data_IF_876023716247
#
_entry.id   IF_876023716247
#
_cell.length_a   1.000
_cell.length_b   1.000
_cell.length_c   1.000
_cell.angle_alpha   90.00
_cell.angle_beta   90.00
_cell.angle_gamma   90.00
#
_symmetry.space_group_name_H-M   'P 1'
#
loop_
_entity.id
_entity.type
_entity.pdbx_description
1 polymer ?
#
# COMPACT_ATOMS: atom_id res chain seq x y z
N UNK A 1 -37.35 15.06 39.15
CA UNK A 1 -36.82 16.41 38.67
C UNK A 1 -35.83 17.18 38.99
N UNK A 2 -34.60 17.16 38.62
CA UNK A 2 -33.55 17.98 38.76
C UNK A 2 -33.00 19.28 37.77
N UNK A 3 -32.90 20.35 38.05
CA UNK A 3 -32.67 21.54 37.64
C UNK A 3 -30.72 20.29 36.26
N UNK A 4 -31.08 20.98 35.01
CA UNK A 4 -29.71 20.13 34.05
C UNK A 4 -28.64 21.34 34.69
N UNK A 5 -27.28 20.92 34.71
CA UNK A 5 -26.12 21.87 35.77
C UNK A 5 -25.63 22.72 34.26
N UNK A 6 -26.02 22.64 32.78
CA UNK A 6 -25.76 23.75 32.02
C UNK A 6 -26.99 24.67 31.30
N UNK A 7 -28.29 23.97 31.38
CA UNK A 7 -29.59 24.76 30.91
C UNK A 7 -30.59 24.71 31.55
N UNK A 8 -30.41 24.66 33.03
CA UNK A 8 -31.14 24.62 33.93
C UNK A 8 -32.98 24.44 34.06
N UNK A 9 -32.64 23.18 32.68
CA UNK A 9 -34.52 22.57 32.68
C UNK A 9 -34.50 21.05 33.14
N UNK A 10 -35.22 21.10 33.82
CA UNK A 10 -35.81 20.06 34.72
C UNK A 10 -35.55 18.86 34.12
N UNK A 11 -34.91 18.20 34.20
CA UNK A 11 -34.66 16.88 33.71
C UNK A 11 -34.99 15.76 34.68
N UNK A 12 -35.53 13.90 33.76
CA UNK A 12 -34.53 13.18 35.19
C UNK A 12 -33.40 13.22 35.00
N UNK A 13 -32.92 11.88 36.19
CA UNK A 13 -31.49 11.54 36.23
C UNK A 13 -31.39 10.50 35.34
N UNK A 14 -32.15 9.46 34.48
CA UNK A 14 -32.04 9.23 33.62
C UNK A 14 -31.99 9.16 32.26
N UNK A 15 -32.88 10.41 32.11
CA UNK A 15 -32.23 10.66 30.84
C UNK A 15 -31.29 11.73 30.62
N UNK A 16 -30.67 12.22 31.69
CA UNK A 16 -29.83 13.53 31.82
C UNK A 16 -28.54 13.10 30.68
N UNK A 17 -27.89 12.25 30.89
CA UNK A 17 -27.49 12.09 29.26
C UNK A 17 -27.84 12.14 27.89
N UNK A 18 -28.82 11.93 27.74
CA UNK A 18 -29.81 11.49 26.52
C UNK A 18 -30.11 13.13 26.11
N UNK A 19 -30.54 14.23 27.33
CA UNK A 19 -30.80 15.66 27.69
C UNK A 19 -29.21 16.26 26.84
N UNK A 20 -27.99 15.79 27.65
CA UNK A 20 -27.00 16.51 27.71
C UNK A 20 -26.23 16.53 26.04
N UNK A 21 -26.24 15.13 25.23
CA UNK A 21 -26.04 15.06 24.22
C UNK A 21 -26.75 15.49 22.70
N UNK A 22 -28.67 15.29 23.40
CA UNK A 22 -29.29 15.45 22.01
C UNK A 22 -30.24 17.14 21.96
N UNK A 23 -30.10 17.66 23.40
CA UNK A 23 -31.80 18.43 23.46
C UNK A 23 -31.14 19.93 24.17
N UNK A 24 -29.80 19.92 24.93
CA UNK A 24 -29.17 20.34 25.47
C UNK A 24 -28.32 21.92 25.05
N UNK A 25 -28.84 22.98 24.77
CA UNK A 25 -28.60 24.23 23.91
C UNK A 25 -27.45 24.56 24.70
N UNK A 26 -26.90 24.70 25.80
CA UNK A 26 -25.77 25.26 26.80
C UNK A 26 -24.92 24.10 26.80
N UNK A 27 -24.68 22.70 26.44
CA UNK A 27 -23.61 22.27 26.05
C UNK A 27 -22.50 22.20 25.58
N UNK A 28 -21.76 23.10 25.64
CA UNK A 28 -20.92 23.55 24.79
C UNK A 28 -19.91 22.88 24.70
N UNK A 29 -19.42 22.34 23.49
CA UNK A 29 -18.04 21.39 23.55
C UNK A 29 -16.89 21.83 22.11
N UNK A 30 -15.75 22.07 22.14
CA UNK A 30 -14.89 21.96 20.84
C UNK A 30 -14.45 21.00 19.84
N UNK A 31 -14.89 22.09 18.90
CA UNK A 31 -14.66 21.21 17.58
C UNK A 31 -13.26 20.79 17.33
N UNK A 32 -12.95 19.44 17.09
CA UNK A 32 -11.36 19.72 16.90
C UNK A 32 -10.72 19.58 15.44
N UNK A 33 -11.69 20.49 14.76
CA UNK A 33 -11.19 20.77 12.99
C UNK A 33 -11.22 22.35 13.05
N UNK A 34 -11.55 23.24 14.18
CA UNK A 34 -11.61 24.66 13.65
C UNK A 34 -11.40 25.13 15.20
N UNK A 35 -10.95 24.27 16.15
CA UNK A 35 -10.94 24.68 17.80
C UNK A 35 -12.10 25.49 18.40
N UNK A 36 -13.03 25.46 17.71
CA UNK A 36 -13.91 26.44 18.19
C UNK A 36 -14.96 25.78 19.44
N UNK A 37 -14.97 26.76 20.63
CA UNK A 37 -14.95 25.98 21.89
C UNK A 37 -16.74 26.65 22.03
N UNK A 38 -17.19 26.69 21.21
CA UNK A 38 -19.01 27.36 21.23
C UNK A 38 -19.90 26.53 20.53
N UNK A 39 -19.44 25.79 20.02
CA UNK A 39 -20.49 24.34 19.56
C UNK A 39 -21.26 23.90 20.53
N UNK A 40 -22.68 23.83 20.67
CA UNK A 40 -23.69 23.35 21.29
C UNK A 40 -23.52 21.57 20.83
N UNK A 41 -23.39 20.73 21.73
CA UNK A 41 -23.07 18.70 21.57
C UNK A 41 -23.85 18.51 20.40
N UNK A 42 -25.26 18.64 20.10
CA UNK A 42 -26.62 18.43 19.32
C UNK A 42 -26.28 19.22 18.19
N UNK A 43 -25.26 19.98 18.05
CA UNK A 43 -24.80 20.72 16.31
C UNK A 43 -23.61 20.07 16.01
N UNK A 44 -22.64 19.56 16.97
CA UNK A 44 -21.24 19.03 16.79
C UNK A 44 -21.20 18.11 15.75
N UNK A 45 -22.05 17.44 14.99
CA UNK A 45 -22.03 16.49 14.15
C UNK A 45 -22.05 17.50 12.46
N UNK A 46 -23.36 18.25 12.59
CA UNK A 46 -23.76 19.06 11.83
C UNK A 46 -22.60 20.32 11.66
N UNK A 47 -21.57 20.90 12.40
CA UNK A 47 -20.62 21.62 12.72
C UNK A 47 -19.33 20.79 11.87
N UNK A 48 -18.95 19.90 12.18
CA UNK A 48 -18.05 18.86 11.56
C UNK A 48 -18.19 18.78 10.24
N UNK A 49 -19.78 18.04 9.48
CA UNK A 49 -19.79 18.06 8.39
C UNK A 49 -19.88 19.72 7.26
N UNK A 50 -19.65 20.48 7.78
CA UNK A 50 -19.80 21.98 7.27
C UNK A 50 -17.87 22.13 7.39
N UNK A 51 -17.70 22.10 8.37
CA UNK A 51 -16.29 22.86 9.09
C UNK A 51 -15.18 22.07 7.83
N UNK A 52 -15.28 20.61 7.82
CA UNK A 52 -14.63 20.36 6.63
C UNK A 52 -14.87 20.62 5.32
N UNK A 53 -15.84 21.19 5.13
CA UNK A 53 -15.88 22.13 3.61
C UNK A 53 -15.38 23.10 3.34
N UNK A 54 -15.22 23.82 4.53
CA UNK A 54 -14.95 25.15 4.37
C UNK A 54 -13.85 25.25 4.26
N UNK A 55 -12.71 24.35 3.83
CA UNK A 55 -11.07 24.55 3.59
C UNK A 55 -10.26 24.09 4.64
N UNK A 56 -10.78 23.51 5.19
CA UNK A 56 -10.06 23.14 6.48
C UNK A 56 -9.23 21.47 5.97
N UNK A 57 -8.29 21.41 5.37
CA UNK A 57 -7.26 19.99 5.26
C UNK A 57 -6.64 19.63 6.45
N UNK A 58 -6.74 18.61 6.78
CA UNK A 58 -6.23 17.79 7.63
C UNK A 58 -5.04 16.60 7.07
N UNK A 59 -3.95 16.52 8.00
CA UNK A 59 -3.29 15.58 7.67
C UNK A 59 -4.03 13.82 7.48
N UNK A 60 -3.72 13.02 6.35
CA UNK A 60 -4.65 11.38 6.17
C UNK A 60 -4.11 10.61 7.48
N UNK A 61 -3.06 10.88 8.56
CA UNK A 61 -2.18 10.19 9.20
C UNK A 61 -3.46 10.69 10.80
N UNK A 62 -4.02 11.69 10.73
CA UNK A 62 -5.00 12.04 11.71
C UNK A 62 -5.60 11.11 12.47
N UNK A 63 -6.43 9.89 11.76
CA UNK A 63 -6.51 8.64 12.51
C UNK A 63 -5.66 7.96 13.20
N UNK A 64 -3.80 7.89 12.96
CA UNK A 64 -3.11 7.77 13.88
C UNK A 64 -2.93 8.20 15.29
N UNK A 65 -3.39 9.43 14.51
CA UNK A 65 -3.17 10.42 16.28
C UNK A 65 -2.15 12.46 15.54
N UNK A 66 -2.20 12.10 14.16
CA UNK A 66 -1.82 13.02 13.67
C UNK A 66 -2.42 14.83 14.20
N UNK A 67 -1.98 15.79 14.70
CA UNK A 67 -2.38 16.59 15.05
C UNK A 67 -2.77 18.02 13.94
N UNK A 68 -2.25 17.82 12.75
CA UNK A 68 -1.90 18.55 11.87
C UNK A 68 -3.22 19.40 11.09
N UNK A 69 -3.12 20.07 10.82
CA UNK A 69 -4.25 20.84 10.42
C UNK A 69 -3.91 22.51 9.35
N UNK A 70 -4.62 22.45 8.18
CA UNK A 70 -3.69 23.28 7.15
C UNK A 70 -5.06 23.95 6.73
N UNK A 71 -4.65 25.20 5.85
CA UNK A 71 -5.88 25.86 5.13
C UNK A 71 -5.52 25.78 3.69
N UNK A 72 -4.69 25.36 3.32
CA UNK A 72 -3.52 25.08 1.87
C UNK A 72 -2.96 24.03 1.38
N UNK A 73 -3.25 23.38 0.29
CA UNK A 73 -2.84 22.39 -0.48
C UNK A 73 -2.06 22.22 -0.49
N UNK A 74 -0.74 23.10 -0.76
CA UNK A 74 0.53 23.22 -0.70
C UNK A 74 1.26 22.86 0.95
N UNK A 75 0.60 23.50 1.91
CA UNK A 75 0.92 22.71 3.20
C UNK A 75 1.17 21.45 3.49
N UNK A 76 -0.24 20.96 3.02
CA UNK A 76 -0.21 19.71 3.20
C UNK A 76 0.76 18.80 2.60
N UNK A 77 0.57 19.26 1.51
CA UNK A 77 1.94 18.24 -0.12
C UNK A 77 3.19 18.79 1.52
N UNK A 78 3.30 20.00 1.45
CA UNK A 78 5.35 20.15 2.57
C UNK A 78 4.76 18.95 3.72
N UNK A 79 3.70 19.35 4.69
CA UNK A 79 3.52 18.13 5.37
C UNK A 79 3.68 16.99 5.39
N UNK A 80 3.24 16.34 4.47
CA UNK A 80 3.32 14.77 4.08
C UNK A 80 4.31 14.53 2.94
N UNK A 81 4.95 15.29 2.65
CA UNK A 81 6.68 15.48 2.12
C UNK A 81 7.50 14.79 3.16
N UNK A 82 8.40 13.57 2.20
CA UNK A 82 9.61 13.22 3.06
C UNK A 82 9.87 13.28 4.11
N UNK A 83 9.86 13.17 5.06
CA UNK A 83 9.86 13.13 6.81
C UNK A 83 9.25 14.11 7.71
N UNK A 84 8.50 15.11 7.23
CA UNK A 84 7.81 16.33 8.12
C UNK A 84 6.59 15.18 8.86
N UNK A 85 5.97 13.85 8.24
CA UNK A 85 4.95 13.64 9.09
C UNK A 85 5.81 12.27 8.77
N UNK A 86 5.91 11.68 10.02
CA UNK A 86 6.56 10.76 10.40
C UNK A 86 5.18 9.56 10.44
N UNK A 87 3.76 10.18 11.20
CA UNK A 87 2.79 9.70 11.19
C UNK A 87 2.21 8.94 9.44
N UNK A 88 2.44 9.94 8.66
CA UNK A 88 1.92 9.47 7.54
C UNK A 88 2.89 8.58 6.72
N UNK A 89 4.23 8.63 7.32
CA UNK A 89 4.71 6.91 6.81
C UNK A 89 4.66 5.80 6.93
N UNK A 90 4.20 6.26 8.07
CA UNK A 90 3.52 4.91 9.09
C UNK A 90 2.42 4.35 8.32
N UNK A 91 1.67 5.46 8.22
CA UNK A 91 0.29 5.19 7.63
C UNK A 91 0.00 3.96 6.66
N UNK A 92 0.76 3.72 5.36
CA UNK A 92 0.28 2.82 4.82
C UNK A 92 0.43 1.30 5.35
N UNK A 93 1.59 1.35 6.12
CA UNK A 93 2.14 -0.28 7.09
C UNK A 93 0.99 -0.02 7.80
N UNK A 94 0.52 0.66 9.28
CA UNK A 94 -0.67 0.54 9.93
C UNK A 94 -2.26 0.29 9.37
N UNK A 95 -2.40 0.60 8.13
CA UNK A 95 -3.55 0.08 7.23
C UNK A 95 -3.67 -1.17 6.77
N UNK A 96 -2.52 -1.64 6.56
CA UNK A 96 -1.91 -3.00 6.21
C UNK A 96 -2.51 -4.37 7.37
N UNK A 97 -1.60 -3.55 8.61
CA UNK A 97 -1.63 -4.34 9.94
C UNK A 97 -3.51 -4.62 10.48
N UNK A 98 -3.78 -3.04 10.39
CA UNK A 98 -5.30 -3.31 10.80
C UNK A 98 -6.18 -4.53 9.67
N UNK A 99 -6.16 -4.45 8.11
CA UNK A 99 -6.51 -5.32 7.58
C UNK A 99 -6.30 -6.63 8.09
N UNK A 100 -4.84 -7.11 8.05
CA UNK A 100 -3.94 -8.09 8.74
C UNK A 100 -5.22 -8.62 10.32
N UNK A 101 -5.77 -7.64 11.16
CA UNK A 101 -5.96 -8.14 12.21
C UNK A 101 -7.69 -8.35 12.06
N UNK A 102 -8.08 -7.62 10.87
CA UNK A 102 -9.25 -8.04 10.50
C UNK A 102 -9.64 -9.24 9.75
N UNK A 103 -8.44 -9.66 9.16
CA UNK A 103 -8.61 -11.22 8.54
C UNK A 103 -8.75 -11.85 9.82
N UNK A 104 -7.44 -11.57 10.53
CA UNK A 104 -7.32 -12.72 11.72
C UNK A 104 -8.58 -13.13 12.55
N UNK A 105 -9.43 -11.56 12.80
CA UNK A 105 -10.54 -11.46 13.92
C UNK A 105 -11.42 -12.67 13.06
N UNK A 106 -11.48 -12.29 11.55
CA UNK A 106 -12.44 -13.11 11.04
C UNK A 106 -12.28 -14.94 11.07
N UNK A 107 -11.29 -15.18 10.75
CA UNK A 107 -10.96 -16.75 11.08
C UNK A 107 -11.06 -16.90 12.25
N UNK A 108 -10.43 -16.15 13.86
CA UNK A 108 -10.72 -16.73 14.97
C UNK A 108 -12.00 -16.87 15.16
N UNK A 109 -12.93 -16.21 14.54
CA UNK A 109 -14.29 -16.23 15.31
C UNK A 109 -14.83 -17.40 14.29
N UNK A 110 -14.67 -17.49 13.12
CA UNK A 110 -14.85 -18.94 12.19
C UNK A 110 -14.09 -19.96 13.18
N UNK A 111 -13.45 -20.20 13.71
CA UNK A 111 -12.40 -21.33 14.04
C UNK A 111 -13.20 -21.36 15.34
N UNK A 112 -13.54 -20.34 16.18
CA UNK A 112 -14.38 -20.66 17.25
C UNK A 112 -15.75 -21.07 16.96
N UNK A 113 -16.34 -20.57 16.23
CA UNK A 113 -17.67 -21.12 15.66
C UNK A 113 -18.08 -22.66 15.25
N UNK A 114 -16.67 -22.95 14.23
CA UNK A 114 -16.48 -24.46 14.01
C UNK A 114 -16.06 -25.19 15.06
N UNK A 115 -15.13 -24.98 16.26
CA UNK A 115 -14.65 -25.72 17.35
C UNK A 115 -16.08 -26.13 18.65
N UNK A 116 -16.81 -24.89 18.59
CA UNK A 116 -17.76 -24.42 19.29
C UNK A 116 -19.30 -26.10 19.04
N UNK A 117 -19.43 -25.93 16.93
CA UNK A 117 -20.11 -26.90 16.76
C UNK A 117 -19.71 -28.43 16.74
N UNK A 118 -18.58 -28.30 16.84
CA UNK A 118 -17.88 -29.92 17.12
C UNK A 118 -18.11 -30.10 18.28
N UNK A 119 -17.97 -29.38 19.38
CA UNK A 119 -18.79 -29.37 21.19
C UNK A 119 -19.38 -29.49 20.99
N UNK A 120 -20.39 -29.30 20.72
CA UNK A 120 -21.51 -29.42 20.55
C UNK A 120 -22.32 -30.85 20.27
N UNK A 121 -21.69 -31.21 19.06
CA UNK A 121 -21.71 -32.70 18.06
C UNK A 121 -21.10 -33.27 19.49
N UNK A 122 -19.82 -33.12 20.47
CA UNK A 122 -19.49 -34.19 21.31
C UNK A 122 -20.23 -33.92 22.43
N UNK A 123 -20.57 -33.05 22.89
CA UNK A 123 -21.90 -32.82 24.05
C UNK A 123 -23.06 -33.40 24.17
N UNK A 124 -23.48 -33.13 22.90
CA UNK A 124 -25.15 -34.16 22.87
C UNK A 124 -24.79 -35.11 22.06
N UNK A 125 -23.43 -36.00 22.47
CA UNK A 125 -23.02 -37.67 22.49
C UNK A 125 -23.78 -37.97 20.86
N UNK A 126 -22.98 -37.00 19.34
CA UNK A 126 -23.35 -37.16 18.08
C UNK A 126 -21.56 -36.75 17.83
N UNK A 127 -20.78 -37.27 18.17
CA UNK A 127 -20.16 -37.81 17.44
C UNK A 127 -19.94 -39.20 17.18
N UNK A 128 -20.78 -39.48 16.41
CA UNK A 128 -21.03 -39.72 15.10
C UNK A 128 -19.87 -39.75 14.14
N UNK A 129 -19.14 -40.72 13.91
CA UNK A 129 -17.68 -40.41 13.13
C UNK A 129 -18.21 -39.46 11.85
N UNK A 130 -16.99 -38.49 11.43
CA UNK A 130 -17.32 -37.71 10.40
C UNK A 130 -16.84 -38.57 9.38
N UNK A 131 -17.59 -39.20 9.15
CA UNK A 131 -17.17 -40.17 7.63
C UNK A 131 -18.36 -41.81 7.61
N UNK A 132 -18.83 -42.14 8.40
CA UNK A 132 -19.58 -43.04 8.21
C UNK A 132 -20.71 -43.21 9.49
N UNK A 133 -22.02 -42.93 8.79
CA UNK A 133 -23.58 -43.34 10.02
C UNK A 133 -23.48 -44.44 9.36
N UNK A 134 -22.48 -45.88 9.28
CA UNK A 134 -23.01 -47.11 9.26
C UNK A 134 -22.95 -47.17 11.19
N UNK A 135 -24.50 -47.81 11.68
CA UNK A 135 -24.14 -48.82 12.88
C UNK A 135 -22.64 -49.40 12.91
N UNK A 136 -21.86 -49.20 14.31
CA UNK A 136 -20.90 -50.62 14.52
C UNK A 136 -21.79 -51.42 14.58
N UNK A 137 -22.02 -52.00 13.26
CA UNK A 137 -22.04 -53.52 12.82
C UNK A 137 -21.20 -54.30 13.28
N UNK A 138 -20.60 -55.07 14.02
CA UNK A 138 -19.48 -56.14 13.99
C UNK A 138 -18.91 -56.37 12.75
N UNK A 139 -17.54 -56.12 12.59
CA UNK A 139 -16.62 -57.24 11.79
C UNK A 139 -17.31 -58.47 11.70
N UNK A 140 -18.12 -58.75 11.04
CA UNK A 140 -19.28 -60.25 11.25
C UNK A 140 -20.67 -60.47 10.73
N UNK A 141 -20.88 -59.57 9.76
CA UNK A 141 -22.04 -59.66 8.87
C UNK A 141 -21.88 -59.55 7.30
N UNK A 142 -22.23 -60.69 6.66
CA UNK A 142 -21.83 -60.57 5.29
C UNK A 142 -22.24 -59.61 4.58
N UNK A 143 -21.42 -58.36 3.14
CA UNK A 143 -21.51 -57.58 2.76
C UNK A 143 -22.46 -58.42 1.92
N UNK A 144 -23.66 -57.30 1.79
CA UNK A 144 -24.78 -57.41 0.81
C UNK A 144 -24.03 -56.41 -0.21
N UNK A 145 -25.17 -57.11 -1.36
CA UNK A 145 -24.86 -56.31 -2.45
C UNK A 145 -24.64 -54.94 -2.79
N UNK A 146 -25.69 -54.14 -2.22
CA UNK A 146 -25.39 -53.10 -2.17
C UNK A 146 -23.97 -51.68 -1.74
N UNK A 147 -23.43 -52.53 -1.35
CA UNK A 147 -22.47 -51.58 -0.28
C UNK A 147 -21.43 -51.99 -1.37
N UNK A 148 -21.15 -52.83 -2.50
CA UNK A 148 -20.46 -52.49 -3.12
C UNK A 148 -20.61 -52.19 -4.76
N UNK A 149 -21.82 -51.91 -5.28
CA UNK A 149 -22.06 -51.01 -5.87
C UNK A 149 -21.63 -49.61 -5.18
N UNK A 150 -21.98 -48.70 -4.62
CA UNK A 150 -21.87 -47.86 -4.14
C UNK A 150 -20.39 -47.25 -4.19
N UNK A 151 -19.16 -48.42 -3.69
CA UNK A 151 -18.30 -48.26 -3.65
C UNK A 151 -17.53 -48.34 -5.15
N UNK A 152 -18.26 -49.12 -6.10
CA UNK A 152 -17.97 -49.31 -7.32
C UNK A 152 -17.94 -47.46 -8.52
N UNK A 153 -18.93 -46.77 -7.80
CA UNK A 153 -20.05 -45.78 -8.10
C UNK A 153 -18.68 -45.00 -8.36
N UNK A 154 -18.41 -44.77 -6.47
CA UNK A 154 -17.52 -43.87 -6.07
C UNK A 154 -15.56 -44.13 -6.74
N UNK A 155 -15.77 -45.29 -7.08
CA UNK A 155 -14.20 -45.65 -8.14
C UNK A 155 -13.99 -44.86 -9.68
N UNK A 156 -15.64 -45.06 -9.93
CA UNK A 156 -15.58 -44.22 -11.32
C UNK A 156 -16.14 -43.26 -11.09
N UNK A 157 -16.56 -42.23 -9.85
CA UNK A 157 -16.57 -41.02 -9.80
C UNK A 157 -15.25 -40.28 -10.10
N UNK A 158 -13.90 -40.86 -9.34
CA UNK A 158 -12.93 -40.63 -9.04
C UNK A 158 -12.06 -40.57 -10.27
N UNK A 159 -11.87 -41.46 -10.61
CA UNK A 159 -11.15 -42.39 -12.20
C UNK A 159 -11.86 -41.52 -13.25
N UNK A 160 -13.17 -40.95 -13.33
CA UNK A 160 -13.16 -39.66 -14.12
C UNK A 160 -12.61 -38.25 -14.00
N UNK A 161 -12.77 -38.02 -12.54
CA UNK A 161 -12.02 -36.63 -12.42
C UNK A 161 -10.99 -36.69 -12.58
N UNK A 162 -10.04 -37.80 -11.62
CA UNK A 162 -8.35 -37.97 -12.03
C UNK A 162 -8.16 -37.82 -13.51
N UNK A 163 -8.98 -38.41 -14.83
CA UNK A 163 -8.87 -38.22 -15.98
C UNK A 163 -9.19 -36.72 -15.91
N UNK A 164 -10.12 -36.00 -15.95
CA UNK A 164 -10.58 -34.72 -16.41
C UNK A 164 -8.96 -33.92 -15.83
N UNK A 165 -8.48 -33.88 -14.74
CA UNK A 165 -7.26 -33.41 -13.76
C UNK A 165 -5.89 -33.85 -15.08
N UNK A 166 -5.83 -35.31 -15.68
CA UNK A 166 -4.57 -35.04 -16.00
C UNK A 166 -4.89 -34.79 -17.65
N UNK A 167 -5.82 -35.04 -17.93
CA UNK A 167 -6.29 -34.08 -19.61
C UNK A 167 -6.07 -32.86 -19.87
N UNK A 168 -7.05 -32.44 -19.09
CA UNK A 168 -7.28 -30.70 -19.11
C UNK A 168 -6.34 -29.93 -18.32
N UNK A 169 -6.23 -29.93 -16.84
CA UNK A 169 -5.84 -29.41 -16.14
C UNK A 169 -4.46 -29.52 -16.19
N UNK A 170 -3.56 -30.84 -16.19
CA UNK A 170 -1.77 -30.80 -16.49
C UNK A 170 -1.25 -30.18 -17.75
N UNK A 171 -2.28 -30.39 -18.84
CA UNK A 171 -1.46 -29.72 -19.83
C UNK A 171 -1.55 -28.35 -20.13
N UNK A 172 -2.49 -27.54 -19.57
CA UNK A 172 -2.82 -26.42 -19.26
C UNK A 172 -2.00 -25.63 -18.40
N UNK A 173 -1.81 -26.53 -17.14
CA UNK A 173 -0.64 -25.44 -16.70
C UNK A 173 0.76 -25.88 -16.89
N UNK A 174 1.51 -27.10 -17.75
CA UNK A 174 2.67 -27.45 -18.61
C UNK A 174 2.76 -25.96 -19.49
N UNK A 175 1.87 -25.69 -20.58
CA UNK A 175 1.49 -24.58 -21.47
C UNK A 175 1.54 -23.96 -20.62
N UNK A 176 1.08 -23.18 -19.41
CA UNK A 176 1.88 -21.56 -18.98
C UNK A 176 2.71 -21.71 -18.03
N UNK A 177 3.53 -22.64 -17.58
CA UNK A 177 4.72 -22.62 -17.50
C UNK A 177 5.62 -22.27 -18.32
N UNK A 178 5.68 -23.44 -19.48
CA UNK A 178 6.45 -23.07 -20.55
C UNK A 178 6.31 -21.58 -21.07
N UNK A 179 5.02 -21.43 -21.59
CA UNK A 179 4.66 -19.32 -22.30
C UNK A 179 5.52 -18.54 -20.96
N UNK A 180 5.67 -18.99 -19.28
CA UNK A 180 6.14 -17.83 -18.55
C UNK A 180 7.92 -17.89 -18.66
N UNK A 181 8.42 -19.13 -19.00
CA UNK A 181 10.11 -19.37 -19.28
C UNK A 181 10.43 -18.60 -20.75
N UNK A 182 9.25 -19.21 -21.55
CA UNK A 182 9.83 -18.14 -22.73
C UNK A 182 9.76 -16.74 -22.77
N UNK A 183 8.57 -16.06 -21.91
CA UNK A 183 9.02 -14.60 -21.74
C UNK A 183 10.07 -14.25 -20.62
N UNK A 184 10.38 -14.79 -20.10
CA UNK A 184 11.51 -14.96 -19.00
C UNK A 184 12.42 -14.54 -20.04
N UNK A 185 12.57 -15.53 -20.74
CA UNK A 185 13.82 -15.73 -21.81
C UNK A 185 14.18 -14.39 -22.35
N UNK A 186 12.40 -13.70 -23.02
CA UNK A 186 12.52 -13.12 -24.41
C UNK A 186 12.76 -11.71 -23.09
N UNK A 187 12.76 -11.26 -22.17
CA UNK A 187 12.93 -10.38 -21.08
C UNK A 187 14.00 -10.13 -21.00
N UNK A 188 14.91 -11.15 -20.49
CA UNK A 188 16.17 -10.89 -20.59
C UNK A 188 17.27 -11.13 -21.40
N UNK A 189 16.96 -11.26 -22.55
CA UNK A 189 17.29 -11.01 -24.07
C UNK A 189 17.50 -9.47 -24.60
N UNK A 190 16.19 -8.81 -24.46
CA UNK A 190 15.91 -7.88 -25.04
C UNK A 190 17.01 -6.37 -23.55
N UNK A 191 16.56 -6.98 -21.95
CA UNK A 191 17.81 -6.44 -20.86
C UNK A 191 19.15 -6.81 -21.64
N UNK A 192 19.62 -7.67 -21.85
CA UNK A 192 20.88 -7.66 -22.64
C UNK A 192 21.45 -7.01 -23.39
N UNK A 193 19.82 -6.60 -24.58
CA UNK A 193 21.02 -6.06 -25.67
C UNK A 193 20.63 -4.15 -25.52
N UNK A 194 19.34 -3.90 -24.30
CA UNK A 194 19.41 -2.52 -24.21
C UNK A 194 20.81 -2.03 -23.22
N UNK A 195 20.96 -3.55 -22.67
CA UNK A 195 22.64 -3.14 -21.79
C UNK A 195 23.73 -2.94 -23.00
N UNK A 196 23.88 -3.61 -24.14
CA UNK A 196 24.86 -3.45 -25.25
C UNK A 196 24.54 -2.04 -25.90
N UNK A 197 23.26 -1.93 -26.55
CA UNK A 197 22.92 -0.56 -26.80
C UNK A 197 23.46 0.55 -25.66
N UNK A 198 23.17 0.64 -24.62
CA UNK A 198 23.90 1.96 -23.65
C UNK A 198 25.13 1.90 -23.70
N UNK A 199 26.06 0.48 -23.71
CA UNK A 199 27.16 0.73 -23.94
C UNK A 199 27.81 2.04 -25.08
N UNK A 200 27.26 0.91 -26.02
CA UNK A 200 27.37 2.00 -27.76
C UNK A 200 27.47 3.54 -28.11
N UNK A 201 26.24 3.52 -27.23
CA UNK A 201 26.03 4.96 -27.25
C UNK A 201 26.79 5.87 -26.42
N UNK A 202 27.70 5.38 -24.95
CA UNK A 202 28.41 5.72 -24.49
C UNK A 202 29.74 6.23 -25.38
N UNK A 203 30.04 4.79 -25.75
CA UNK A 203 31.10 4.85 -26.70
C UNK A 203 31.26 6.10 -27.64
N UNK A 204 30.17 5.69 -28.46
CA UNK A 204 29.72 7.20 -29.82
C UNK A 204 29.34 8.28 -28.55
N UNK A 205 29.45 8.92 -27.58
CA UNK A 205 29.20 9.84 -27.03
C UNK A 205 31.10 10.31 -26.87
N UNK A 206 31.27 9.15 -26.29
CA UNK A 206 33.32 9.57 -25.81
C UNK A 206 33.64 9.84 -27.58
N UNK A 207 33.55 9.30 -28.68
CA UNK A 207 33.88 9.72 -29.63
C UNK A 207 33.58 10.90 -30.36
N UNK A 208 32.13 11.39 -29.94
CA UNK A 208 31.72 12.72 -30.66
C UNK A 208 32.26 13.93 -29.30
N UNK A 209 32.69 13.63 -27.91
CA UNK A 209 33.45 14.54 -27.71
C UNK A 209 35.09 14.62 -27.79
N UNK A 210 35.16 13.25 -28.22
CA UNK A 210 36.81 13.52 -28.87
C UNK A 210 36.89 14.24 -29.93
N UNK A 211 36.14 14.04 -31.13
CA UNK A 211 35.91 14.77 -32.25
C UNK A 211 35.64 16.16 -32.17
N UNK A 212 34.80 17.14 -31.55
CA UNK A 212 34.60 18.17 -30.82
C UNK A 212 35.71 18.28 -30.14
N UNK A 213 36.69 17.79 -29.40
CA UNK A 213 38.13 18.31 -29.07
C UNK A 213 38.74 18.58 -30.10
N UNK A 214 39.25 17.75 -31.06
CA UNK A 214 39.75 17.91 -32.21
C UNK A 214 39.48 18.90 -33.18
N UNK A 215 38.07 18.84 -33.39
CA UNK A 215 37.94 20.18 -34.13
C UNK A 215 37.94 21.58 -33.82
N UNK A 216 37.65 21.80 -31.68
CA UNK A 216 38.11 22.98 -31.47
C UNK A 216 39.68 23.00 -31.58
N UNK A 217 40.52 22.38 -31.40
CA UNK A 217 42.01 22.31 -31.71
C UNK A 217 42.61 22.70 -32.66
N UNK A 218 41.69 22.54 -34.09
CA UNK A 218 42.51 22.77 -35.59
C UNK A 218 41.65 24.18 -35.29
N UNK A 219 40.14 24.96 -35.24
CA UNK A 219 39.70 25.80 -34.94
C UNK A 219 41.10 27.13 -34.07
N UNK A 220 41.29 26.55 -33.23
CA UNK A 220 42.67 27.74 -32.57
C UNK A 220 43.91 27.26 -33.21
N UNK A 221 44.80 26.06 -33.82
CA UNK A 221 45.52 26.17 -34.52
C UNK A 221 45.14 27.12 -36.07
N UNK A 222 44.18 27.38 -36.45
CA UNK A 222 43.93 28.36 -37.81
C UNK A 222 43.82 29.66 -36.99
N UNK A 223 44.09 30.09 -36.00
CA UNK A 223 44.13 31.28 -35.63
C UNK A 223 45.07 31.93 -36.12
N UNK A 224 45.23 32.63 -36.77
CA UNK A 224 46.71 33.40 -38.06
C UNK A 224 47.73 33.89 -36.21
N UNK A 225 48.87 33.21 -36.03
CA UNK A 225 49.60 33.92 -35.04
C UNK A 225 49.61 35.32 -35.88
N UNK A 226 49.22 36.52 -35.16
CA UNK A 226 49.24 37.91 -35.19
C UNK A 226 50.56 37.92 -35.32
N UNK A 227 51.41 37.53 -35.75
CA UNK A 227 52.83 38.56 -36.11
C UNK A 227 52.50 40.34 -35.43
N UNK A 228 53.02 40.21 -34.07
CA UNK A 228 53.07 41.67 -34.40
C UNK A 228 54.49 41.44 -34.01
N UNK A 229 54.98 42.30 -34.64
CA UNK A 229 56.11 43.05 -35.38
C UNK A 229 56.27 44.31 -34.04
N UNK A 230 57.90 43.62 -33.68
CA UNK A 230 58.43 44.87 -32.67
C UNK A 230 58.04 46.44 -32.52
N UNK A 231 57.47 46.79 -31.04
CA UNK A 231 57.69 48.17 -30.95
C UNK A 231 57.26 48.10 -29.50
N UNK A 232 58.20 48.35 -28.45
CA UNK A 232 58.11 48.95 -26.88
C UNK A 232 57.35 48.53 -26.07
N UNK A 233 57.61 47.26 -25.30
CA UNK A 233 58.09 47.88 -23.48
C UNK A 233 56.28 47.92 -22.94
N UNK A 234 55.83 46.65 -22.40
CA UNK A 234 56.10 46.89 -20.61
C UNK A 234 55.22 45.29 -20.53
N UNK A 235 55.24 44.38 -19.61
CA UNK A 235 54.87 43.90 -18.26
C UNK A 235 53.20 43.14 -18.59
N UNK A 236 53.79 42.08 -18.59
CA UNK A 236 53.03 40.83 -18.45
C UNK A 236 52.23 40.84 -16.83
N UNK A 237 50.90 40.64 -17.26
CA UNK A 237 49.92 39.55 -16.24
C UNK A 237 48.76 39.75 -16.89
N UNK A 238 48.42 38.98 -17.60
CA UNK A 238 46.78 38.28 -18.22
C UNK A 238 46.81 36.80 -17.84
N UNK A 239 46.46 37.11 -16.44
CA UNK A 239 46.28 35.59 -15.43
C UNK A 239 45.24 34.84 -16.10
N UNK A 240 45.62 34.29 -17.50
CA UNK A 240 44.45 32.98 -17.53
C UNK A 240 43.86 32.07 -16.44
N UNK A 241 42.74 32.02 -15.89
CA UNK A 241 41.89 31.37 -14.87
C UNK A 241 40.49 31.47 -15.26
N UNK A 242 40.02 30.84 -16.39
CA UNK A 242 38.94 30.77 -16.56
C UNK A 242 38.20 29.67 -15.48
N UNK A 243 37.74 29.58 -14.38
CA UNK A 243 36.60 29.39 -13.21
C UNK A 243 35.55 28.15 -14.42
N UNK A 244 35.99 27.23 -14.04
CA UNK A 244 34.86 25.95 -14.68
C UNK A 244 35.30 24.65 -13.75
N UNK A 245 35.85 24.71 -12.92
CA UNK A 245 35.58 23.17 -12.16
C UNK A 245 35.96 23.36 -10.75
N UNK A 246 34.92 23.44 -10.02
CA UNK A 246 34.68 23.19 -9.16
C UNK A 246 33.34 22.78 -8.31
N UNK A 247 32.63 21.75 -7.62
CA UNK A 247 31.75 21.69 -6.82
C UNK A 247 29.91 21.25 -7.12
N UNK A 248 30.26 19.71 -8.19
CA UNK A 248 28.42 19.27 -7.66
C UNK A 248 28.94 18.00 -6.53
N UNK A 249 28.61 18.46 -5.42
CA UNK A 249 29.02 17.70 -4.13
C UNK A 249 27.44 17.15 -4.32
N UNK A 250 27.13 15.63 -4.87
CA UNK A 250 26.23 14.51 -5.15
C UNK A 250 26.66 13.75 -3.60
N UNK A 251 26.34 14.13 -2.28
CA UNK A 251 25.97 12.92 -1.36
C UNK A 251 24.60 12.43 -1.89
N UNK A 252 25.44 10.43 -1.33
CA UNK A 252 23.80 9.60 -1.31
C UNK A 252 23.73 9.95 -0.74
#
# INVERSE_FOLDING_TARGET
MFPCSKCSTSINRVTESDHLENECEANFTTCDLCDNDLIPQKLLNKHKDNCSKTGVLVCPAREIGCTWIGHNQPSLENHTAKGNCSLFQILPHFEMLEEKIKLLSSDNRYLKDSINKVLDSVMLGRVTNLGYCEPIEEIGGSIGDDGKEAYLRLRCEFERHKLEVEEKLVPFVERERNAVTERENLVNSLVNENFVIKDELNLQRGLVNSLRKQVQFLLFQRRPQIHFSESDESYIDVLSRSSSEERLNLKL
#
